data_IF_165563173089
#
_entry.id   IF_165563173089
#
_cell.length_a   1.000
_cell.length_b   1.000
_cell.length_c   1.000
_cell.angle_alpha   90.00
_cell.angle_beta   90.00
_cell.angle_gamma   90.00
#
_symmetry.space_group_name_H-M   'P 1'
#
loop_
_entity.id
_entity.type
_entity.pdbx_description
1 polymer ?
#
# COMPACT_ATOMS: atom_id res chain seq x y z
N UNK A 1 -18.73 1.56 13.58
CA UNK A 1 -17.06 1.89 12.92
C UNK A 1 -16.82 0.99 11.69
N UNK A 2 -16.27 1.58 11.01
CA UNK A 2 -15.83 1.38 9.46
C UNK A 2 -14.56 1.38 9.47
N UNK A 3 -14.22 0.58 8.52
CA UNK A 3 -12.44 0.84 8.06
C UNK A 3 -12.28 1.32 6.55
N UNK A 4 -11.54 1.81 6.20
CA UNK A 4 -11.08 2.01 5.20
C UNK A 4 -9.79 1.84 5.24
N UNK A 5 -9.21 0.37 3.50
CA UNK A 5 -7.82 -0.13 3.90
C UNK A 5 -7.37 0.18 2.04
N UNK A 6 -6.46 1.24 2.12
CA UNK A 6 -6.06 2.07 0.97
C UNK A 6 -4.66 1.33 0.61
N UNK A 7 -4.14 0.67 -0.72
CA UNK A 7 -2.66 0.65 -0.93
C UNK A 7 -2.18 2.04 -1.21
N UNK A 8 -1.12 1.73 -0.55
CA UNK A 8 0.40 2.93 -0.33
C UNK A 8 1.38 2.33 -1.48
N UNK A 9 1.54 3.00 -2.67
CA UNK A 9 2.42 2.58 -3.63
C UNK A 9 3.03 4.08 -3.70
N UNK A 10 4.11 4.42 -3.27
CA UNK A 10 5.21 5.65 -3.83
C UNK A 10 5.70 5.50 -5.02
N UNK A 11 5.49 6.63 -5.53
CA UNK A 11 5.46 6.71 -7.55
C UNK A 11 7.20 7.80 -6.97
N UNK A 12 7.81 7.29 -7.32
CA UNK A 12 9.17 8.53 -7.22
C UNK A 12 9.93 7.90 -8.56
N UNK A 13 10.87 9.04 -9.13
CA UNK A 13 11.84 8.72 -9.85
C UNK A 13 12.95 8.32 -9.36
N UNK A 14 13.51 7.11 -10.65
CA UNK A 14 14.72 6.28 -9.82
C UNK A 14 15.76 7.23 -9.73
N UNK A 15 16.69 8.00 -10.06
CA UNK A 15 17.43 9.11 -10.27
C UNK A 15 17.04 9.78 -9.24
N UNK A 16 16.44 10.75 -8.66
CA UNK A 16 15.94 11.66 -8.18
C UNK A 16 14.93 11.59 -6.86
N UNK A 17 14.51 10.42 -6.80
CA UNK A 17 13.70 9.89 -5.62
C UNK A 17 13.96 10.04 -3.96
N UNK A 18 13.52 10.72 -3.11
CA UNK A 18 13.85 10.98 -1.97
C UNK A 18 13.03 10.49 -1.03
N UNK A 19 13.33 9.71 0.27
CA UNK A 19 12.42 9.25 1.33
C UNK A 19 11.16 10.54 1.87
N UNK A 20 11.87 12.17 1.23
CA UNK A 20 11.05 13.27 1.87
C UNK A 20 9.38 13.26 0.74
N UNK A 21 10.11 13.05 -0.71
CA UNK A 21 8.74 12.39 -1.57
C UNK A 21 8.03 11.65 -1.02
N UNK A 22 8.60 10.05 -0.61
CA UNK A 22 7.52 9.48 -0.30
C UNK A 22 7.06 9.80 1.18
N UNK A 23 7.05 10.56 1.88
CA UNK A 23 6.48 11.03 3.01
C UNK A 23 5.65 11.67 2.55
N UNK A 24 5.40 13.04 1.57
CA UNK A 24 4.76 13.72 0.97
C UNK A 24 3.52 13.31 0.40
N UNK A 25 4.01 11.74 -0.15
CA UNK A 25 2.78 11.35 -0.98
C UNK A 25 1.95 10.56 0.16
N UNK A 26 2.78 10.52 1.39
CA UNK A 26 1.65 9.28 2.15
C UNK A 26 0.58 10.43 2.72
N UNK A 27 1.66 11.90 3.41
CA UNK A 27 1.12 13.14 4.12
C UNK A 27 -0.55 13.23 3.16
N UNK A 28 -0.41 13.41 1.52
CA UNK A 28 -1.26 13.89 0.91
C UNK A 28 -2.47 12.78 1.08
N UNK A 29 -2.05 11.61 0.88
CA UNK A 29 -3.01 10.37 1.35
C UNK A 29 -3.87 10.71 2.38
N UNK A 30 -3.02 10.82 3.27
CA UNK A 30 -3.55 10.75 4.68
C UNK A 30 -4.39 11.99 5.09
N UNK A 31 -4.43 13.10 4.35
CA UNK A 31 -4.71 14.48 4.53
C UNK A 31 -6.45 14.28 3.30
N UNK A 32 -6.01 13.89 1.95
CA UNK A 32 -7.68 13.25 1.38
C UNK A 32 -8.39 12.49 2.25
N UNK A 33 -7.85 11.35 3.20
CA UNK A 33 -8.55 10.23 3.62
C UNK A 33 -9.45 11.32 4.85
N UNK A 34 -8.77 12.53 5.50
CA UNK A 34 -9.25 13.52 6.40
C UNK A 34 -10.04 14.35 6.30
N UNK A 35 -9.76 14.63 4.67
CA UNK A 35 -10.84 16.00 4.20
C UNK A 35 -12.52 14.88 3.71
N UNK A 36 -11.91 13.50 3.82
CA UNK A 36 -13.35 12.96 3.40
C UNK A 36 -14.26 12.31 4.84
N UNK A 37 -13.62 12.57 5.97
CA UNK A 37 -14.01 12.54 7.58
C UNK A 37 -13.35 11.02 7.62
N UNK A 38 -12.35 10.68 7.41
CA UNK A 38 -11.88 9.29 7.88
C UNK A 38 -10.65 9.88 8.76
N UNK A 39 -10.16 9.08 10.04
CA UNK A 39 -9.11 9.22 10.55
C UNK A 39 -8.34 8.57 10.37
N UNK A 40 -7.01 8.68 10.22
CA UNK A 40 -5.36 7.77 10.03
C UNK A 40 -5.53 7.01 11.22
N UNK A 41 -5.29 5.67 10.86
CA UNK A 41 -5.00 4.81 12.21
C UNK A 41 -3.46 4.69 11.92
N UNK A 42 -3.16 3.88 11.09
CA UNK A 42 -1.75 3.31 10.78
C UNK A 42 -1.68 3.03 9.55
N UNK A 43 -0.08 3.17 8.91
CA UNK A 43 0.28 1.88 7.86
C UNK A 43 0.81 0.91 8.28
N UNK A 44 0.05 -0.23 7.44
CA UNK A 44 0.24 -1.78 7.78
C UNK A 44 0.80 -2.43 6.38
N UNK A 45 1.65 -3.51 6.57
CA UNK A 45 2.14 -4.33 5.92
C UNK A 45 1.45 -5.73 6.06
N UNK A 46 0.31 -5.45 4.60
CA UNK A 46 -0.30 -6.84 4.60
C UNK A 46 0.51 -8.06 3.73
N UNK A 47 0.92 -9.07 4.32
CA UNK A 47 1.71 -10.25 3.48
C UNK A 47 1.16 -11.11 3.26
N UNK A 48 1.23 -11.67 1.78
CA UNK A 48 0.51 -12.97 0.91
C UNK A 48 1.21 -13.32 0.54
N UNK A 49 0.49 -14.89 0.46
CA UNK A 49 1.72 -16.11 -0.39
C UNK A 49 1.10 -15.87 -1.44
N UNK A 50 1.44 -15.61 -3.08
CA UNK A 50 0.90 -16.26 -4.51
C UNK A 50 1.49 -17.75 -4.57
N UNK A 51 0.17 -18.47 -4.87
CA UNK A 51 0.73 -19.88 -5.01
C UNK A 51 1.10 -19.90 -6.69
N UNK A 52 1.91 -21.19 -6.62
CA UNK A 52 2.63 -21.47 -7.99
C UNK A 52 1.79 -21.50 -9.05
N UNK A 53 2.18 -21.08 -10.29
CA UNK A 53 0.89 -21.05 -11.82
C UNK A 53 1.80 -22.08 -12.92
N UNK A 54 1.51 -23.56 -12.16
CA UNK A 54 1.83 -24.46 -13.35
C UNK A 54 1.19 -24.61 -14.81
N UNK A 55 2.17 -23.34 -15.62
CA UNK A 55 1.22 -23.27 -17.05
C UNK A 55 3.12 -24.56 -18.21
N UNK A 56 1.85 -24.61 -18.94
CA UNK A 56 2.52 -25.44 -20.09
C UNK A 56 4.41 -25.14 -20.56
N UNK A 57 4.22 -23.45 -20.60
CA UNK A 57 5.81 -23.40 -20.87
C UNK A 57 6.27 -22.19 -20.21
N UNK A 58 5.54 -22.20 -18.85
CA UNK A 58 6.06 -20.91 -18.24
C UNK A 58 5.05 -21.01 -16.42
N UNK A 59 6.13 -22.22 -15.55
CA UNK A 59 6.21 -22.69 -14.96
C UNK A 59 6.69 -21.30 -13.71
N UNK A 60 5.58 -20.20 -12.84
CA UNK A 60 6.39 -19.53 -12.00
C UNK A 60 5.92 -19.83 -10.78
N UNK A 61 7.46 -20.32 -9.58
CA UNK A 61 7.12 -20.57 -8.72
C UNK A 61 6.25 -19.48 -7.83
N UNK A 62 5.81 -20.00 -7.03
CA UNK A 62 4.80 -19.58 -5.70
C UNK A 62 5.58 -18.83 -4.38
N UNK A 63 5.41 -17.60 -4.44
CA UNK A 63 6.24 -16.36 -3.91
C UNK A 63 5.31 -15.94 -2.58
N UNK A 64 6.34 -14.79 -1.31
CA UNK A 64 5.57 -14.62 -0.62
C UNK A 64 5.64 -12.62 -0.93
N UNK A 65 4.60 -11.71 -0.92
CA UNK A 65 4.70 -10.19 -1.37
C UNK A 65 4.11 -10.12 -0.03
N UNK A 66 4.51 -8.41 -0.01
CA UNK A 66 4.19 -7.71 1.01
C UNK A 66 3.58 -6.45 0.47
N UNK A 67 2.15 -5.79 0.65
CA UNK A 67 1.77 -4.63 0.11
C UNK A 67 1.74 -3.53 1.53
N UNK A 68 2.03 -2.29 1.14
CA UNK A 68 1.86 -1.47 2.49
C UNK A 68 0.41 -0.89 2.26
N UNK A 69 -0.10 -0.52 3.00
CA UNK A 69 -1.56 -0.72 3.13
C UNK A 69 -2.02 0.89 4.51
N UNK A 70 -2.27 2.00 3.68
CA UNK A 70 -2.82 3.34 5.04
C UNK A 70 -4.44 2.39 5.48
N UNK A 71 -4.38 2.27 6.68
CA UNK A 71 -5.80 1.59 7.25
C UNK A 71 -6.23 3.23 8.12
N UNK A 72 -7.54 3.32 7.73
CA UNK A 72 -8.01 4.40 8.34
C UNK A 72 -9.48 4.09 9.10
N UNK A 73 -10.16 4.64 10.13
CA UNK A 73 -11.27 4.29 10.87
C UNK A 73 -12.28 5.68 10.74
N UNK A 74 -13.76 5.09 11.03
CA UNK A 74 -14.46 6.00 11.01
C UNK A 74 -15.52 5.45 12.29
N UNK A 75 -16.35 6.77 13.08
CA UNK A 75 -17.20 6.28 13.76
C UNK A 75 -18.70 5.43 13.10
#
# INVERSE_FOLDING_TARGET
MEYKVVPFVASIDPRTGTSDQVAEQLENLINQGASGGWNYVRLESVTTYVHAENGCFNNKPGYTTARQMVVFSRP
#
